data_IF_842061659182
#
_entry.id   IF_842061659182
#
_cell.length_a   1.000
_cell.length_b   1.000
_cell.length_c   1.000
_cell.angle_alpha   90.00
_cell.angle_beta   90.00
_cell.angle_gamma   90.00
#
_symmetry.space_group_name_H-M   'P 1'
#
loop_
_entity.id
_entity.type
_entity.pdbx_description
1 polymer ?
#
# COMPACT_ATOMS: atom_id res chain seq x y z
N UNK A 1 -6.54 4.12 -0.96
CA UNK A 1 -6.23 3.16 -0.19
C UNK A 1 -4.56 3.62 0.32
N UNK A 2 -4.09 4.07 1.59
CA UNK A 2 -3.20 4.18 2.64
C UNK A 2 -2.63 2.85 3.04
N UNK A 3 -1.44 2.36 2.63
CA UNK A 3 -0.44 1.62 3.13
C UNK A 3 1.26 1.84 3.60
N UNK A 4 1.83 0.90 3.64
CA UNK A 4 2.73 1.00 4.23
C UNK A 4 4.02 0.57 3.46
N UNK A 5 4.95 1.60 3.15
CA UNK A 5 6.17 1.36 2.49
C UNK A 5 7.09 0.77 2.64
N UNK A 6 8.26 1.82 3.32
CA UNK A 6 9.25 1.60 3.88
C UNK A 6 9.34 2.02 5.09
N UNK A 7 8.34 1.55 6.44
CA UNK A 7 8.37 2.33 7.66
C UNK A 7 9.76 1.73 8.55
N UNK A 8 11.05 1.45 7.82
CA UNK A 8 12.02 1.31 8.65
C UNK A 8 12.01 0.83 10.25
N UNK A 9 12.35 1.82 11.20
CA UNK A 9 12.23 1.52 12.70
C UNK A 9 11.28 2.20 13.05
N UNK A 10 10.22 2.48 12.05
CA UNK A 10 9.08 3.08 12.82
C UNK A 10 7.83 2.02 12.57
N UNK A 11 6.82 2.48 13.46
CA UNK A 11 5.94 1.64 13.55
C UNK A 11 4.75 1.97 12.26
N UNK A 12 4.48 1.31 11.74
CA UNK A 12 3.56 1.03 10.23
C UNK A 12 2.56 2.03 10.55
N UNK A 13 1.69 1.71 11.69
CA UNK A 13 0.80 2.59 11.69
C UNK A 13 0.64 3.70 12.03
N UNK A 14 1.98 3.94 12.71
CA UNK A 14 1.90 5.26 13.20
C UNK A 14 2.35 6.13 11.84
N UNK A 15 3.23 6.01 10.99
CA UNK A 15 3.27 6.35 9.84
C UNK A 15 1.95 6.41 8.74
N UNK A 16 0.73 5.65 9.18
CA UNK A 16 -0.24 5.94 8.34
C UNK A 16 -1.23 7.12 9.35
N UNK A 17 -1.08 7.13 10.39
CA UNK A 17 -1.84 7.79 11.40
C UNK A 17 -1.42 9.18 10.84
N UNK A 18 -0.02 9.29 10.72
CA UNK A 18 0.60 10.69 10.48
C UNK A 18 0.36 10.98 9.04
N UNK A 19 -0.09 10.17 8.15
CA UNK A 19 -0.64 10.92 7.03
C UNK A 19 -2.01 10.80 7.00
N UNK A 20 -3.17 10.14 7.75
CA UNK A 20 -4.60 10.88 7.94
C UNK A 20 -4.65 11.99 8.67
N UNK A 21 -3.15 12.46 9.65
CA UNK A 21 -4.24 13.45 10.53
C UNK A 21 -3.81 14.89 9.13
N UNK A 22 -3.35 14.94 8.38
CA UNK A 22 -2.78 15.73 7.34
C UNK A 22 -3.95 15.74 6.31
N UNK A 23 -5.04 14.94 6.63
CA UNK A 23 -6.51 14.94 5.81
C UNK A 23 -7.97 15.24 6.63
N UNK A 24 -8.70 16.19 6.09
CA UNK A 24 -10.05 16.40 7.00
C UNK A 24 -10.92 15.45 6.80
N UNK A 25 -11.99 16.07 7.61
CA UNK A 25 -13.28 14.77 7.61
C UNK A 25 -13.85 14.26 6.64
N UNK A 26 -13.91 15.04 5.65
CA UNK A 26 -13.99 14.54 3.86
C UNK A 26 -13.67 13.94 3.73
N UNK A 27 -11.91 14.43 3.32
CA UNK A 27 -11.27 13.07 2.91
C UNK A 27 -10.90 12.18 3.94
N UNK A 28 -11.25 12.00 5.04
CA UNK A 28 -10.75 10.68 5.75
C UNK A 28 -12.23 9.74 5.18
N UNK A 29 -13.27 10.30 5.17
CA UNK A 29 -14.66 9.17 4.69
C UNK A 29 -14.38 8.48 3.66
N UNK A 30 -13.33 8.64 2.38
CA UNK A 30 -13.17 8.27 1.35
C UNK A 30 -11.67 7.29 1.21
N UNK A 31 -11.40 7.26 2.34
CA UNK A 31 -9.91 6.47 2.80
C UNK A 31 -10.36 5.44 3.61
N UNK A 32 -9.31 4.48 3.12
CA UNK A 32 -9.45 3.10 3.65
C UNK A 32 -7.84 2.96 4.33
N UNK A 33 -7.41 2.34 4.99
CA UNK A 33 -5.88 2.39 5.88
C UNK A 33 -5.85 0.69 6.24
N UNK A 34 -4.95 0.33 5.08
CA UNK A 34 -4.24 -0.99 5.27
C UNK A 34 -2.71 -1.27 6.00
N UNK A 35 -2.47 -1.26 6.55
CA UNK A 35 -0.80 -1.55 6.93
C UNK A 35 0.29 -2.36 6.27
N UNK A 36 -0.83 -4.12 5.61
CA UNK A 36 -0.21 -4.66 4.82
C UNK A 36 -0.26 -4.20 3.83
N UNK A 37 1.04 -4.13 3.15
CA UNK A 37 0.89 -3.31 1.52
C UNK A 37 0.48 -4.42 0.19
N UNK A 38 0.86 -5.46 0.66
CA UNK A 38 0.22 -6.84 -0.39
C UNK A 38 -1.32 -6.82 0.04
N UNK A 39 -1.79 -7.01 1.24
CA UNK A 39 -3.30 -7.26 1.30
C UNK A 39 -3.74 -5.55 1.13
N UNK A 40 -3.61 -4.34 0.96
CA UNK A 40 -3.53 -3.36 0.17
C UNK A 40 -4.02 -3.42 -1.01
N UNK A 41 -3.41 -3.66 -1.97
CA UNK A 41 -3.46 -4.10 -3.76
C UNK A 41 -4.68 -4.98 -3.61
N UNK A 42 -4.42 -6.36 -2.56
CA UNK A 42 -5.40 -7.24 -3.05
C UNK A 42 -6.72 -6.32 -2.68
N UNK A 43 -7.19 -5.83 -2.15
CA UNK A 43 -8.22 -5.25 -1.79
C UNK A 43 -8.32 -4.41 -2.48
N UNK A 44 -7.65 -3.45 -2.81
CA UNK A 44 -7.84 -2.77 -4.23
C UNK A 44 -8.64 -3.21 -5.56
N UNK A 45 -7.63 -4.86 -5.82
CA UNK A 45 -8.51 -4.86 -6.98
C UNK A 45 -9.48 -5.90 -6.97
N UNK A 46 -10.14 -6.23 -5.71
CA UNK A 46 -11.13 -6.74 -5.49
C UNK A 46 -11.97 -5.34 -5.09
N UNK A 47 -11.79 -4.64 -5.01
CA UNK A 47 -13.12 -3.30 -5.08
C UNK A 47 -13.09 -2.67 -6.84
N UNK A 48 -12.21 -2.84 -7.46
CA UNK A 48 -11.92 -2.66 -8.54
C UNK A 48 -13.62 -2.87 -9.58
N UNK A 49 -13.97 -1.98 -10.55
CA UNK A 49 -15.00 -2.35 -11.60
C UNK A 49 -14.73 -2.32 -13.01
N UNK A 50 -15.31 -2.93 -13.63
CA UNK A 50 -14.69 -2.65 -15.58
C UNK A 50 -14.61 -1.25 -15.59
N UNK A 51 -13.20 -0.85 -15.88
CA UNK A 51 -13.41 0.60 -16.29
C UNK A 51 -12.48 1.37 -15.41
N UNK A 52 -12.19 0.84 -14.53
CA UNK A 52 -10.99 1.32 -13.08
C UNK A 52 -9.68 1.39 -13.14
N UNK A 53 -8.95 2.27 -13.05
CA UNK A 53 -7.73 2.01 -12.93
C UNK A 53 -7.00 2.38 -11.86
N UNK A 54 -6.26 1.30 -11.63
CA UNK A 54 -5.85 1.07 -10.16
C UNK A 54 -4.27 1.84 -10.06
N UNK A 55 -4.19 2.94 -9.48
CA UNK A 55 -2.26 3.88 -8.92
C UNK A 55 -1.66 3.21 -7.97
N UNK A 56 -0.61 2.56 -8.21
CA UNK A 56 0.18 1.58 -7.17
C UNK A 56 1.75 2.58 -7.09
N UNK A 57 1.76 3.61 -5.88
CA UNK A 57 2.18 4.47 -6.10
C UNK A 57 3.49 4.15 -4.45
N UNK A 58 4.29 5.46 -4.46
CA UNK A 58 5.22 5.18 -3.50
C UNK A 58 7.09 4.35 -3.99
N UNK A 59 7.10 2.99 -4.03
CA UNK A 59 8.03 2.24 -4.26
C UNK A 59 8.78 2.36 -5.66
N UNK A 60 8.12 2.78 -6.35
CA UNK A 60 8.77 2.95 -7.86
C UNK A 60 9.40 1.39 -7.84
N UNK A 61 10.82 1.74 -7.89
CA UNK A 61 11.55 0.18 -9.02
C UNK A 61 12.19 -0.62 -7.61
N UNK A 62 11.73 -0.08 -6.20
CA UNK A 62 12.63 -0.80 -5.06
C UNK A 62 11.70 -2.03 -5.35
N UNK A 63 12.26 -3.15 -4.62
CA UNK A 63 12.22 -4.53 -4.92
C UNK A 63 12.01 -5.17 -3.08
N UNK A 64 12.51 -4.30 -2.23
CA UNK A 64 11.89 -4.59 -0.87
C UNK A 64 11.74 -3.40 0.08
N UNK A 65 11.26 -4.14 1.00
CA UNK A 65 10.32 -3.73 2.45
C UNK A 65 11.10 -3.40 3.44
N UNK A 66 11.58 -2.48 4.22
CA UNK A 66 12.39 -2.31 5.09
C UNK A 66 11.77 -1.93 6.50
N UNK A 67 11.65 -3.00 7.47
CA UNK A 67 11.19 -3.08 8.52
C UNK A 67 11.44 -3.57 9.69
N UNK A 68 11.85 -2.25 10.45
CA UNK A 68 12.76 -2.70 11.88
C UNK A 68 14.10 -3.12 11.33
N UNK A 69 14.94 -2.62 10.24
CA UNK A 69 16.22 -2.18 10.01
C UNK A 69 16.83 -3.68 8.57
N UNK A 70 15.87 -4.63 9.16
CA UNK A 70 15.80 -5.75 8.02
C UNK A 70 15.24 -5.56 6.75
N UNK A 71 15.57 -5.88 5.94
CA UNK A 71 14.95 -5.72 4.23
C UNK A 71 14.30 -7.41 3.96
N UNK A 72 13.30 -6.95 3.75
CA UNK A 72 12.49 -7.67 3.09
C UNK A 72 11.67 -7.87 1.80
N UNK A 73 11.94 -9.02 0.76
CA UNK A 73 11.74 -9.03 -0.25
C UNK A 73 10.09 -8.39 -0.28
N UNK A 74 10.15 -7.56 -1.68
CA UNK A 74 8.64 -7.15 -1.54
C UNK A 74 8.66 -6.06 -3.11
N UNK A 75 7.71 -6.53 -4.29
CA UNK A 75 7.72 -5.90 -5.68
C UNK A 75 6.70 -5.99 -5.58
N UNK A 76 6.25 -4.43 -6.05
CA UNK A 76 4.62 -4.32 -6.55
C UNK A 76 4.45 -4.69 -7.57
N UNK A 77 4.88 -4.64 -8.49
CA UNK A 77 5.23 -5.47 -9.66
C UNK A 77 4.50 -7.31 -10.00
N UNK A 78 5.51 -7.78 -8.90
CA UNK A 78 5.33 -9.52 -8.38
C UNK A 78 4.22 -9.65 -8.02
N UNK A 79 3.38 -8.48 -7.26
CA UNK A 79 2.36 -9.17 -6.56
C UNK A 79 1.27 -8.58 -7.22
N UNK A 80 1.28 -7.48 -7.93
CA UNK A 80 0.16 -7.25 -8.75
C UNK A 80 0.07 -8.70 -9.93
N UNK A 81 1.30 -9.08 -10.65
CA UNK A 81 0.89 -10.20 -11.17
C UNK A 81 0.29 -11.30 -10.69
N UNK A 82 0.63 -11.60 -9.82
CA UNK A 82 0.28 -12.79 -8.60
C UNK A 82 -0.95 -12.59 -8.41
N UNK A 83 -1.67 -11.43 -8.08
CA UNK A 83 -2.99 -11.04 -7.71
C UNK A 83 -4.13 -11.25 -8.91
N UNK A 84 -3.56 -10.42 -10.06
CA UNK A 84 -4.26 -10.12 -11.32
C UNK A 84 -4.24 -11.88 -12.41
N UNK A 85 -2.88 -12.31 -11.80
CA UNK A 85 -3.23 -14.12 -12.38
C UNK A 85 -2.79 -13.67 -13.71
N UNK A 86 -1.44 -12.52 -13.39
CA UNK A 86 -0.55 -11.89 -15.14
C UNK A 86 0.39 -12.92 -14.87
N UNK A 87 0.97 -12.99 -15.98
CA UNK A 87 2.04 -14.08 -16.22
C UNK A 87 2.82 -12.96 -17.01
#
# INVERSE_FOLDING_TARGET
>A
ILTSDNPRDEEPQAIIDDMLAGLDTTQRKKVLTITDRKEAIRTAAMMAQKGDVILVAGKGHENYQEINGVKHHFDDHEVIREIFGIK
#
